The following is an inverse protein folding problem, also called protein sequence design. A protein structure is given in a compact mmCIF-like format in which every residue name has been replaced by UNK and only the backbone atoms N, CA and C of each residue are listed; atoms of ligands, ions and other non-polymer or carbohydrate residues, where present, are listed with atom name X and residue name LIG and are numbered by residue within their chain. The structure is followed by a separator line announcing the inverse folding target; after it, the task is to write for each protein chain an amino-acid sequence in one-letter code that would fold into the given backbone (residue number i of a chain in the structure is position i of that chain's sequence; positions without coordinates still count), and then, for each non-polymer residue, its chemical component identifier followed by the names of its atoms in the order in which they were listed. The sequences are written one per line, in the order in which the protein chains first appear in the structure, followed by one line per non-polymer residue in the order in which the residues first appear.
data_IF_709349461728
#
_entry.id   IF_709349461728
#
_cell.length_a   1.000
_cell.length_b   1.000
_cell.length_c   1.000
_cell.angle_alpha   90.00
_cell.angle_beta   90.00
_cell.angle_gamma   90.00
#
_symmetry.space_group_name_H-M   'P 1'
#
loop_
_entity.id
_entity.type
_entity.pdbx_description
1 polymer ?
#
# COMPACT_ATOMS: atom_id res chain seq x y z
N UNK A 1 31.23 -51.04 0.30
CA UNK A 1 31.49 -49.75 1.02
C UNK A 1 31.93 -48.83 -0.26
N UNK A 2 31.46 -47.50 -0.01
CA UNK A 2 32.11 -46.36 -1.20
C UNK A 2 30.98 -46.05 -2.57
N UNK A 3 29.72 -45.37 -2.06
CA UNK A 3 29.21 -44.27 -2.92
C UNK A 3 29.57 -43.06 -2.36
N UNK A 4 30.24 -42.48 -3.03
CA UNK A 4 30.16 -41.13 -2.91
C UNK A 4 29.07 -40.29 -4.22
N UNK A 5 28.48 -39.52 -3.48
CA UNK A 5 27.34 -38.96 -4.19
C UNK A 5 27.75 -37.66 -3.62
N UNK A 6 28.56 -37.02 -4.80
CA UNK A 6 28.77 -34.99 -4.15
C UNK A 6 28.72 -34.50 -5.75
N UNK A 7 27.42 -34.02 -5.69
CA UNK A 7 26.84 -33.38 -6.43
C UNK A 7 26.64 -31.64 -5.72
N UNK A 8 27.56 -30.88 -5.84
CA UNK A 8 26.55 -29.78 -5.47
C UNK A 8 26.71 -28.94 -6.51
N UNK A 9 25.50 -28.95 -6.57
CA UNK A 9 24.79 -27.93 -7.66
C UNK A 9 25.06 -26.47 -7.22
N UNK A 10 26.07 -25.74 -7.29
CA UNK A 10 25.29 -24.00 -7.22
C UNK A 10 24.45 -23.75 -8.54
N UNK A 11 23.32 -23.50 -7.49
CA UNK A 11 22.63 -22.08 -7.73
C UNK A 11 22.79 -21.22 -7.99
N UNK A 12 23.15 -21.17 -9.41
CA UNK A 12 23.21 -19.71 -9.90
C UNK A 12 21.51 -18.80 -9.54
N UNK A 13 22.13 -17.69 -8.44
CA UNK A 13 21.28 -16.98 -8.24
C UNK A 13 21.39 -15.77 -9.57
N UNK A 14 20.88 -15.72 -10.27
CA UNK A 14 20.54 -14.71 -11.26
C UNK A 14 20.92 -13.12 -10.79
N UNK A 15 21.72 -12.75 -10.84
CA UNK A 15 22.23 -11.13 -10.37
C UNK A 15 20.89 -10.17 -10.77
N UNK A 16 20.37 -10.15 -9.80
CA UNK A 16 19.74 -8.42 -10.07
C UNK A 16 19.65 -7.67 -11.27
N UNK A 17 18.58 -7.23 -12.04
CA UNK A 17 19.65 -6.33 -13.15
C UNK A 17 19.56 -4.35 -12.48
N UNK A 18 19.64 -4.36 -10.65
CA UNK A 18 19.80 -3.17 -10.16
C UNK A 18 20.33 -3.61 -8.76
N UNK A 19 20.96 -2.21 -7.98
CA UNK A 19 21.54 -2.51 -7.21
C UNK A 19 20.34 -2.21 -5.63
N UNK A 20 20.86 -3.22 -4.47
CA UNK A 20 20.38 -2.30 -3.20
C UNK A 20 21.45 -1.63 -2.51
N UNK A 21 21.23 -0.53 -2.05
CA UNK A 21 22.03 0.70 -1.58
C UNK A 21 21.78 1.13 -0.15
N UNK A 22 22.71 1.05 0.83
CA UNK A 22 22.52 1.23 2.38
C UNK A 22 22.66 2.87 2.27
N UNK A 23 21.97 3.57 2.73
CA UNK A 23 21.69 4.65 3.12
C UNK A 23 21.45 4.86 4.36
N UNK A 24 21.70 4.29 5.45
CA UNK A 24 21.21 4.31 6.87
C UNK A 24 20.87 4.91 7.99
N UNK A 25 19.95 5.45 8.29
CA UNK A 25 19.61 6.48 8.84
C UNK A 25 20.27 5.91 10.80
N UNK A 26 21.17 6.48 11.09
CA UNK A 26 21.59 6.22 12.26
C UNK A 26 20.50 6.19 13.87
N UNK A 27 21.18 4.78 14.38
CA UNK A 27 19.98 5.18 15.60
C UNK A 27 20.53 5.70 16.38
N UNK A 28 20.15 7.05 16.75
CA UNK A 28 20.55 7.70 17.50
C UNK A 28 19.44 8.82 17.75
N UNK A 29 19.64 9.89 19.17
CA UNK A 29 18.71 11.12 19.66
C UNK A 29 18.48 11.58 18.24
N UNK A 30 17.26 12.16 18.04
CA UNK A 30 17.35 13.26 16.62
C UNK A 30 17.11 12.53 15.59
N UNK A 31 17.14 11.39 15.16
CA UNK A 31 16.80 10.54 13.86
C UNK A 31 15.61 10.08 13.70
N UNK A 32 14.76 9.82 12.89
CA UNK A 32 13.49 9.28 12.31
C UNK A 32 13.87 8.10 12.32
N UNK A 33 14.39 7.03 13.12
CA UNK A 33 14.29 5.75 13.50
C UNK A 33 14.04 5.39 14.97
N UNK A 34 13.33 4.08 14.89
CA UNK A 34 13.40 3.54 16.63
C UNK A 34 13.89 2.25 16.04
N UNK A 35 14.32 1.86 17.60
CA UNK A 35 15.18 0.59 17.52
C UNK A 35 14.59 -0.79 18.17
N UNK A 36 15.02 -1.52 17.61
CA UNK A 36 13.99 -3.12 17.40
C UNK A 36 12.21 -2.87 17.09
N UNK A 37 11.77 -4.27 17.22
CA UNK A 37 10.20 -4.26 17.06
C UNK A 37 9.74 -4.36 18.42
N UNK A 38 8.67 -4.00 18.48
CA UNK A 38 7.51 -3.56 20.25
C UNK A 38 7.50 -5.14 20.50
N UNK A 39 7.60 -5.97 21.76
CA UNK A 39 7.93 -7.34 22.02
C UNK A 39 6.51 -7.85 22.28
N UNK A 40 5.35 -7.06 22.46
CA UNK A 40 3.52 -6.59 22.25
C UNK A 40 3.63 -7.39 21.08
N UNK A 41 4.43 -7.56 20.06
CA UNK A 41 3.93 -7.97 18.76
C UNK A 41 5.01 -9.58 18.28
N UNK A 42 5.74 -9.34 19.33
CA UNK A 42 6.53 -11.01 18.96
C UNK A 42 8.21 -10.34 18.50
N UNK A 43 8.42 -8.95 18.83
CA UNK A 43 9.50 -8.72 18.32
C UNK A 43 9.64 -8.47 16.29
N UNK A 44 8.48 -8.23 15.94
CA UNK A 44 8.52 -8.46 14.40
C UNK A 44 7.62 -7.25 14.01
N UNK A 45 7.53 -7.00 12.83
CA UNK A 45 6.54 -6.25 11.60
C UNK A 45 5.60 -7.41 11.67
N UNK A 46 4.07 -6.71 11.71
CA UNK A 46 2.91 -7.29 11.31
C UNK A 46 2.44 -7.18 9.64
N UNK A 47 2.98 -6.16 9.24
CA UNK A 47 2.80 -5.75 7.87
C UNK A 47 3.87 -4.58 6.82
N UNK A 48 2.89 -4.06 6.06
CA UNK A 48 3.88 -3.29 4.66
C UNK A 48 3.15 -2.34 4.28
N UNK A 49 3.80 -0.72 4.84
CA UNK A 49 2.61 0.10 4.38
C UNK A 49 3.57 0.86 3.00
N UNK A 50 2.68 0.65 1.98
CA UNK A 50 3.43 1.30 0.74
C UNK A 50 2.70 3.18 0.46
N UNK A 51 4.40 3.88 0.07
CA UNK A 51 4.14 5.03 -0.15
C UNK A 51 4.79 5.34 -1.50
N UNK A 52 4.13 6.39 -1.94
CA UNK A 52 4.55 7.65 -2.80
C UNK A 52 5.25 8.69 -2.16
N UNK A 53 6.48 9.35 -3.15
CA UNK A 53 7.40 10.30 -2.26
C UNK A 53 7.31 11.95 -2.97
N UNK A 54 6.65 12.12 -4.09
CA UNK A 54 5.98 12.95 -4.70
C UNK A 54 7.20 13.62 -5.45
N UNK A 55 7.94 13.03 -5.57
CA UNK A 55 9.11 13.30 -7.08
C UNK A 55 9.60 11.94 -7.85
N UNK A 56 10.15 12.06 -8.59
CA UNK A 56 10.73 11.26 -9.40
C UNK A 56 11.97 10.82 -9.60
N UNK A 57 12.55 11.13 -8.52
CA UNK A 57 14.11 10.80 -8.79
C UNK A 57 14.50 9.98 -6.99
N UNK A 58 15.06 8.77 -7.15
CA UNK A 58 15.72 8.65 -5.40
C UNK A 58 16.06 9.31 -5.05
N UNK A 59 17.61 9.84 -5.63
CA UNK A 59 18.18 10.92 -5.22
C UNK A 59 17.98 11.37 -4.28
N UNK A 60 16.51 12.45 -5.11
CA UNK A 60 15.77 13.18 -4.06
C UNK A 60 15.27 12.92 -2.64
N UNK A 61 14.50 11.76 -2.98
CA UNK A 61 13.67 10.66 -1.94
C UNK A 61 14.42 10.50 -0.60
N UNK A 62 16.01 10.00 -1.34
CA UNK A 62 17.28 10.08 -0.53
C UNK A 62 17.39 10.84 0.63
N UNK A 63 17.94 12.15 -0.39
CA UNK A 63 18.32 13.50 0.44
C UNK A 63 16.83 14.17 1.55
N UNK A 64 15.75 13.63 0.98
CA UNK A 64 14.87 14.48 2.07
C UNK A 64 14.05 13.51 3.51
N UNK A 65 14.55 12.14 3.34
CA UNK A 65 14.21 11.12 3.87
C UNK A 65 15.17 9.83 4.52
N UNK A 66 16.22 9.88 3.67
CA UNK A 66 17.11 9.07 3.82
C UNK A 66 18.92 9.24 4.51
N UNK A 67 19.05 8.24 4.88
CA UNK A 67 20.56 8.85 5.64
C UNK A 67 20.64 9.37 6.74
N UNK A 68 22.04 9.68 7.19
CA UNK A 68 21.67 10.64 8.77
C UNK A 68 21.38 12.07 8.54
N UNK A 69 21.86 12.29 7.12
CA UNK A 69 21.50 13.82 7.16
C UNK A 69 20.26 14.47 6.40
N UNK A 70 19.49 13.60 6.62
CA UNK A 70 18.05 13.71 5.35
C UNK A 70 17.49 15.05 6.38
N UNK A 71 16.84 15.70 4.99
CA UNK A 71 15.95 16.85 5.54
C UNK A 71 15.11 16.94 6.53
N UNK A 72 14.34 15.98 6.09
CA UNK A 72 13.24 15.22 7.81
C UNK A 72 13.96 14.47 8.81
N UNK A 73 15.12 14.65 8.98
CA UNK A 73 15.69 14.05 9.88
C UNK A 73 14.49 14.42 11.23
N UNK A 74 14.48 13.41 12.07
CA UNK A 74 13.73 13.31 13.32
C UNK A 74 12.42 13.96 12.71
N UNK A 75 11.74 13.41 11.91
CA UNK A 75 10.31 13.97 11.42
C UNK A 75 9.62 12.83 10.82
N UNK A 76 10.41 12.03 9.66
CA UNK A 76 9.81 11.16 8.43
C UNK A 76 11.17 10.37 8.60
N UNK A 77 10.64 8.83 8.33
CA UNK A 77 11.73 7.66 7.17
C UNK A 77 10.94 6.84 6.67
N UNK A 78 11.42 6.16 5.90
CA UNK A 78 10.85 4.87 5.36
C UNK A 78 12.13 3.48 5.42
N UNK A 79 11.59 2.50 5.64
CA UNK A 79 12.51 1.23 5.22
C UNK A 79 13.33 1.32 4.14
N UNK A 80 12.68 1.46 2.72
CA UNK A 80 12.97 1.11 2.19
C UNK A 80 12.78 2.50 0.62
N UNK A 81 13.75 2.96 0.41
CA UNK A 81 13.13 3.98 -1.03
C UNK A 81 13.09 3.35 -2.54
N UNK A 82 12.45 3.15 -3.41
CA UNK A 82 12.31 2.66 -4.82
C UNK A 82 12.50 3.39 -6.00
N UNK A 83 13.59 3.48 -6.38
CA UNK A 83 13.71 4.29 -8.08
C UNK A 83 12.36 3.90 -9.09
N UNK A 84 12.74 4.82 -10.16
CA UNK A 84 11.67 4.95 -11.25
C UNK A 84 12.39 3.51 -12.34
N UNK A 85 13.91 3.42 -12.53
CA UNK A 85 14.59 2.96 -13.18
C UNK A 85 15.26 1.63 -12.57
N UNK A 86 15.85 0.96 -13.18
CA UNK A 86 16.89 -0.28 -12.72
C UNK A 86 18.16 0.36 -12.45
N UNK A 87 19.11 1.92 -12.82
CA UNK A 87 20.01 2.34 -12.70
C UNK A 87 20.03 3.47 -11.58
N UNK A 88 18.59 3.50 -10.99
CA UNK A 88 18.15 4.07 -9.89
C UNK A 88 18.13 3.65 -8.38
N UNK A 89 17.47 2.12 -8.61
CA UNK A 89 17.70 0.86 -8.08
C UNK A 89 16.92 1.34 -6.21
N UNK A 90 17.38 0.77 -5.76
CA UNK A 90 16.45 0.67 -3.95
C UNK A 90 18.02 0.87 -3.36
N UNK A 91 17.12 1.70 -2.30
CA UNK A 91 17.75 2.60 -0.79
C UNK A 91 16.94 1.61 -0.07
N UNK A 92 17.67 1.42 0.58
CA UNK A 92 17.90 1.26 2.40
C UNK A 92 17.98 2.25 3.22
N UNK A 93 16.96 2.70 3.98
CA UNK A 93 16.81 3.77 5.06
C UNK A 93 17.52 3.20 6.03
N UNK A 94 16.42 2.33 6.94
CA UNK A 94 16.11 1.85 8.20
C UNK A 94 16.18 0.31 8.18
N UNK A 95 17.07 -0.33 8.68
CA UNK A 95 17.04 -1.44 8.80
C UNK A 95 16.32 -2.53 9.02
N UNK A 96 16.13 -3.94 8.76
CA UNK A 96 14.34 -4.55 8.79
C UNK A 96 14.54 -5.24 10.92
N UNK A 97 15.08 -4.81 11.30
CA UNK A 97 15.36 -4.89 13.10
C UNK A 97 15.05 -4.01 13.58
N UNK A 98 14.98 -2.68 12.81
CA UNK A 98 14.36 -1.47 13.09
C UNK A 98 12.91 -0.58 12.32
N UNK A 99 12.61 0.38 13.28
CA UNK A 99 11.43 0.80 12.78
C UNK A 99 11.74 2.71 12.12
N UNK A 100 10.95 2.51 11.08
CA UNK A 100 11.10 4.05 10.73
C UNK A 100 9.79 4.37 10.57
N UNK A 101 10.03 6.09 11.06
CA UNK A 101 8.82 7.07 11.00
C UNK A 101 7.47 7.57 9.51
N UNK A 102 7.43 6.53 9.28
CA UNK A 102 6.22 6.38 7.78
C UNK A 102 4.97 6.73 7.74
N UNK A 103 4.24 6.11 8.78
CA UNK A 103 2.76 5.97 9.20
C UNK A 103 2.31 7.16 9.97
N UNK A 104 2.20 8.31 8.82
CA UNK A 104 1.52 9.52 9.26
C UNK A 104 0.31 9.98 10.68
N UNK A 105 0.93 11.23 11.78
CA UNK A 105 0.10 11.28 12.97
C UNK A 105 -1.12 11.48 12.66
N UNK A 106 -2.05 10.94 11.86
CA UNK A 106 -3.59 11.33 11.61
C UNK A 106 -3.87 9.65 11.67
N UNK A 107 -3.06 8.94 11.83
CA UNK A 107 -3.37 7.23 11.30
C UNK A 107 -4.78 6.55 12.27
N UNK A 108 -5.88 6.41 11.53
CA UNK A 108 -7.24 6.19 12.24
C UNK A 108 -7.56 4.71 12.24
N UNK A 109 -6.98 3.76 11.23
CA UNK A 109 -6.73 2.31 10.88
C UNK A 109 -5.57 1.83 11.14
N UNK A 110 -5.24 0.49 11.94
CA UNK A 110 -4.33 -0.43 11.71
C UNK A 110 -4.02 -1.17 10.85
N UNK A 111 -2.93 -1.91 10.67
CA UNK A 111 -2.70 -2.60 9.51
C UNK A 111 -3.59 -3.22 8.88
N UNK A 112 -4.41 -4.15 9.94
CA UNK A 112 -5.79 -5.05 9.61
C UNK A 112 -6.89 -4.61 9.13
N UNK A 113 -6.88 -3.31 8.93
CA UNK A 113 -8.24 -2.45 9.26
C UNK A 113 -9.07 -2.31 10.23
N UNK A 114 -8.66 -2.60 11.83
CA UNK A 114 -9.49 -2.53 12.93
C UNK A 114 -8.94 -0.77 13.05
N UNK A 115 -10.03 -0.26 14.11
CA UNK A 115 -9.82 1.05 14.35
C UNK A 115 -8.27 1.20 15.69
N UNK A 116 -7.80 2.32 15.03
CA UNK A 116 -6.96 2.67 15.95
C UNK A 116 -7.16 2.90 17.16
N UNK A 117 -7.93 3.35 17.68
CA UNK A 117 -8.55 3.83 18.79
C UNK A 117 -7.76 4.04 19.98
N UNK A 118 -6.54 4.93 19.46
CA UNK A 118 -5.59 5.37 20.92
C UNK A 118 -5.15 3.99 21.41
N UNK A 119 -4.99 3.01 20.74
CA UNK A 119 -3.69 1.55 21.02
C UNK A 119 -2.70 2.34 20.02
N UNK A 120 -1.82 3.25 20.49
CA UNK A 120 -0.59 3.34 19.60
C UNK A 120 0.23 2.35 19.23
N UNK A 121 0.53 1.42 20.12
CA UNK A 121 1.30 0.35 19.67
C UNK A 121 0.80 -0.52 18.30
N UNK A 122 -0.13 -0.28 18.02
CA UNK A 122 -0.84 -0.62 16.72
C UNK A 122 -0.38 0.64 15.74
N UNK A 123 -0.18 1.61 15.90
CA UNK A 123 0.73 2.48 14.63
C UNK A 123 1.40 1.46 13.60
N UNK A 124 1.40 2.04 12.26
CA UNK A 124 1.85 1.89 11.32
C UNK A 124 3.59 2.11 11.67
N UNK A 125 3.81 3.12 11.98
CA UNK A 125 5.47 3.12 12.43
C UNK A 125 5.72 2.61 13.59
N UNK A 126 5.33 1.15 14.38
CA UNK A 126 4.95 0.53 15.31
C UNK A 126 4.94 -0.80 14.61
N UNK A 127 4.10 -0.91 13.39
CA UNK A 127 3.70 -2.29 13.02
C UNK A 127 3.86 -2.51 11.83
N UNK A 128 4.76 -2.03 10.86
CA UNK A 128 4.73 -1.92 9.58
C UNK A 128 6.15 -1.33 9.06
N UNK A 129 6.14 -2.37 7.33
CA UNK A 129 7.65 -1.99 7.07
C UNK A 129 7.18 -1.12 6.10
N UNK A 130 7.28 0.36 6.03
CA UNK A 130 7.23 1.31 5.19
C UNK A 130 8.04 1.34 3.99
N UNK A 131 7.84 1.62 2.42
CA UNK A 131 8.21 1.25 1.50
C UNK A 131 7.57 2.52 0.76
N UNK A 132 8.87 3.85 0.17
CA UNK A 132 8.77 4.89 -0.34
C UNK A 132 9.20 4.57 -1.86
N UNK A 133 8.43 4.59 -2.89
CA UNK A 133 8.14 4.75 -4.30
C UNK A 133 8.39 6.19 -5.03
N UNK A 134 9.47 6.35 -5.77
CA UNK A 134 10.00 7.54 -6.65
C UNK A 134 8.73 7.50 -7.60
N UNK A 135 7.76 8.72 -7.26
CA UNK A 135 6.65 8.56 -8.29
C UNK A 135 6.05 9.89 -7.69
N UNK A 136 5.68 11.15 -8.10
CA UNK A 136 5.08 12.21 -8.62
C UNK A 136 3.79 12.19 -8.07
N UNK A 137 2.97 11.19 -8.13
CA UNK A 137 1.38 11.17 -7.47
C UNK A 137 0.44 11.42 -8.77
N UNK A 138 -0.40 12.37 -8.38
CA UNK A 138 -2.05 12.35 -8.76
C UNK A 138 -1.73 13.91 -9.75
N UNK A 139 -2.78 14.19 -10.24
CA UNK A 139 -2.97 15.07 -11.26
C UNK A 139 -3.57 16.41 -10.23
N UNK A 140 -2.77 17.31 -9.85
CA UNK A 140 -3.39 18.23 -8.89
C UNK A 140 -3.08 19.52 -9.71
N UNK A 141 -3.60 20.59 -9.31
CA UNK A 141 -3.04 22.14 -9.23
C UNK A 141 -1.31 22.13 -9.23
N UNK A 142 -1.22 22.43 -10.57
CA UNK A 142 0.73 22.35 -11.24
C UNK A 142 1.02 21.38 -11.10
N UNK A 143 0.14 19.93 -11.27
CA UNK A 143 0.71 18.78 -12.26
C UNK A 143 -0.19 18.16 -12.91
N UNK A 144 -0.03 18.76 -14.22
CA UNK A 144 -0.81 18.08 -15.59
C UNK A 144 -0.79 16.30 -15.29
N UNK A 145 -1.87 15.91 -15.80
CA UNK A 145 -2.04 14.38 -15.94
C UNK A 145 -1.42 14.37 -17.48
N UNK A 146 -0.71 13.15 -17.66
CA UNK A 146 0.08 12.74 -19.05
C UNK A 146 -1.25 12.10 -19.45
N UNK A 147 -1.28 11.03 -20.96
CA UNK A 147 -2.07 10.37 -21.75
C UNK A 147 -2.61 9.10 -20.91
N UNK A 148 -1.17 8.86 -20.55
CA UNK A 148 -1.00 7.04 -19.88
C UNK A 148 -1.93 7.01 -18.16
N UNK A 149 -2.03 8.40 -17.61
CA UNK A 149 -2.12 7.98 -16.32
C UNK A 149 -3.60 7.43 -15.80
N UNK A 150 -3.37 6.41 -14.83
CA UNK A 150 -4.12 5.72 -14.18
C UNK A 150 -5.62 6.68 -13.65
N UNK A 151 -6.82 6.21 -14.20
CA UNK A 151 -8.01 6.57 -13.68
C UNK A 151 -8.27 5.82 -12.36
N UNK A 152 -8.13 6.54 -11.23
CA UNK A 152 -8.40 5.95 -9.49
C UNK A 152 -9.43 6.67 -8.57
N UNK A 153 -9.82 6.32 -7.71
CA UNK A 153 -10.22 7.63 -6.39
C UNK A 153 -9.56 6.76 -5.14
N UNK A 154 -9.87 7.71 -4.55
CA UNK A 154 -9.41 8.51 -3.52
C UNK A 154 -9.96 7.15 -2.25
N UNK A 155 -9.94 7.17 -0.88
CA UNK A 155 -10.71 6.64 -0.06
C UNK A 155 -12.01 7.27 0.38
N UNK A 156 -12.08 8.83 -0.20
CA UNK A 156 -12.96 9.26 0.29
C UNK A 156 -14.16 9.70 -1.32
N UNK A 157 -13.71 8.82 -1.96
CA UNK A 157 -14.42 7.97 -2.98
C UNK A 157 -14.32 9.82 -4.27
N UNK A 158 -13.33 10.48 -4.15
CA UNK A 158 -12.52 11.21 -5.19
C UNK A 158 -12.37 10.73 -6.36
N UNK A 159 -12.27 10.75 -7.70
CA UNK A 159 -11.46 10.41 -8.48
C UNK A 159 -10.11 10.89 -8.60
N UNK A 160 -9.57 10.88 -9.08
CA UNK A 160 -7.81 11.16 -9.23
C UNK A 160 -7.23 10.57 -10.48
N UNK A 161 -6.50 10.97 -11.10
CA UNK A 161 -5.60 10.67 -12.05
C UNK A 161 -4.30 10.68 -11.69
N UNK A 162 -3.52 9.52 -11.71
CA UNK A 162 -1.84 8.77 -10.75
C UNK A 162 -0.84 8.50 -12.35
N UNK A 163 -0.03 8.76 -12.04
CA UNK A 163 1.20 7.98 -12.70
C UNK A 163 0.96 6.89 -12.83
N UNK A 164 1.73 6.13 -13.59
CA UNK A 164 1.65 4.97 -13.92
C UNK A 164 2.84 4.58 -13.21
N UNK A 165 3.21 2.99 -12.73
CA UNK A 165 4.47 2.85 -12.18
C UNK A 165 5.54 2.05 -13.18
N UNK A 166 6.78 2.15 -13.64
CA UNK A 166 7.15 1.15 -14.62
C UNK A 166 7.24 -0.18 -14.55
N UNK A 167 7.98 -0.75 -15.38
CA UNK A 167 7.87 -2.31 -15.31
C UNK A 167 9.26 -2.54 -14.02
N UNK A 168 10.58 -1.45 -14.82
CA UNK A 168 11.16 -1.68 -13.65
C UNK A 168 11.42 -1.30 -12.03
N UNK A 169 10.60 -0.49 -11.75
CA UNK A 169 9.60 0.35 -10.56
C UNK A 169 9.18 -1.15 -9.98
N UNK A 170 8.51 -1.80 -10.80
CA UNK A 170 7.33 -3.15 -9.93
C UNK A 170 8.43 -3.98 -10.15
N UNK A 171 9.33 -4.55 -10.79
CA UNK A 171 10.31 -5.25 -10.70
C UNK A 171 10.64 -5.25 -9.33
N UNK A 172 11.58 -3.86 -8.83
CA UNK A 172 12.34 -3.32 -7.68
C UNK A 172 11.45 -3.85 -6.23
N UNK A 173 10.09 -2.67 -6.76
CA UNK A 173 9.04 -3.54 -5.43
C UNK A 173 8.36 -4.87 -5.18
N UNK A 174 8.76 -5.40 -6.44
CA UNK A 174 8.37 -7.20 -5.65
C UNK A 174 9.77 -7.67 -5.09
N UNK A 175 10.48 -7.10 -5.35
CA UNK A 175 12.10 -8.04 -5.10
C UNK A 175 12.17 -7.23 -3.54
N UNK A 176 12.09 -6.05 -3.47
CA UNK A 176 11.82 -5.28 -1.57
C UNK A 176 10.96 -6.54 -0.88
N UNK A 177 9.50 -6.50 -1.51
CA UNK A 177 8.71 -7.35 -1.03
C UNK A 177 9.31 -8.76 -0.69
N UNK A 178 9.63 -9.62 -1.53
CA UNK A 178 10.39 -10.86 -1.63
C UNK A 178 11.52 -10.78 -0.21
N UNK A 179 12.61 -10.07 -0.15
CA UNK A 179 12.73 -9.53 0.70
C UNK A 179 12.69 -9.60 2.31
N UNK A 180 11.13 -8.56 2.31
CA UNK A 180 10.76 -8.92 3.52
C UNK A 180 10.22 -10.32 3.68
N UNK A 181 9.57 -10.59 2.84
CA UNK A 181 8.46 -11.87 3.30
C UNK A 181 9.59 -13.28 3.24
N UNK A 182 10.95 -12.86 2.97
CA UNK A 182 11.85 -14.03 3.69
C UNK A 182 12.10 -13.85 4.81
N UNK A 183 12.47 -12.43 5.42
CA UNK A 183 12.77 -12.25 6.61
C UNK A 183 11.76 -12.85 7.23
N UNK A 184 10.44 -12.35 6.80
CA UNK A 184 9.46 -12.49 7.60
C UNK A 184 8.05 -12.95 7.19
N UNK A 185 7.91 -13.94 7.45
CA UNK A 185 6.87 -15.13 6.27
C UNK A 185 5.75 -15.15 6.87
N UNK A 186 5.18 -14.90 7.49
CA UNK A 186 4.29 -14.22 8.56
C UNK A 186 3.36 -13.32 7.92
N UNK A 187 3.75 -12.71 7.25
CA UNK A 187 3.23 -11.32 6.74
C UNK A 187 2.93 -12.10 5.10
N UNK A 188 1.45 -11.67 5.23
CA UNK A 188 0.91 -12.13 4.00
C UNK A 188 0.35 -11.18 2.93
N UNK A 189 -0.08 -11.53 1.80
CA UNK A 189 -0.95 -11.06 1.07
C UNK A 189 -1.87 -9.77 1.81
N UNK A 190 -2.50 -9.98 2.58
CA UNK A 190 -3.62 -9.18 3.16
C UNK A 190 -3.02 -8.10 4.05
N UNK A 191 -1.62 -8.18 4.59
CA UNK A 191 -0.49 -7.73 5.27
C UNK A 191 0.22 -6.17 4.84
N UNK A 192 -0.56 -5.94 3.45
CA UNK A 192 0.19 -4.88 2.26
C UNK A 192 -1.19 -3.49 2.80
N UNK A 193 -0.78 -2.83 2.73
CA UNK A 193 -1.81 -1.78 2.28
C UNK A 193 -1.11 -0.04 2.02
N UNK A 194 -1.89 0.04 1.08
CA UNK A 194 -1.23 1.82 1.26
C UNK A 194 -1.73 2.89 2.22
N UNK A 195 -0.61 3.97 2.58
CA UNK A 195 -0.66 4.78 3.82
C UNK A 195 -2.13 5.36 3.54
N UNK A 196 -2.95 6.03 2.05
CA UNK A 196 -4.67 6.23 2.41
C UNK A 196 -5.37 5.07 2.57
N UNK A 197 -4.79 3.81 2.81
CA UNK A 197 -5.75 3.26 3.65
C UNK A 197 -5.91 3.16 5.44
N UNK A 198 -5.18 3.62 5.89
CA UNK A 198 -4.61 4.26 7.53
C UNK A 198 -4.88 5.25 7.57
N UNK A 199 -4.37 6.08 6.39
CA UNK A 199 -4.66 7.84 7.16
C UNK A 199 -4.98 8.96 6.00
N UNK A 200 -6.12 8.29 5.53
CA UNK A 200 -7.10 9.02 4.39
C UNK A 200 -7.38 10.39 4.82
N UNK A 201 -7.82 10.84 6.41
CA UNK A 201 -7.88 11.50 6.70
C UNK A 201 -7.48 13.03 7.95
N UNK A 202 -7.62 14.50 7.87
CA UNK A 202 -6.99 15.18 9.07
C UNK A 202 -7.63 15.04 10.03
N UNK A 203 -7.34 15.41 11.32
CA UNK A 203 -8.39 15.18 12.39
C UNK A 203 -9.71 16.18 11.98
N UNK A 204 -9.96 16.84 10.67
CA UNK A 204 -11.17 17.52 10.80
C UNK A 204 -12.24 16.64 9.28
N UNK A 205 -11.49 14.95 9.57
CA UNK A 205 -11.86 14.67 8.42
C UNK A 205 -11.91 14.83 6.76
N UNK A 206 -11.09 15.71 6.49
CA UNK A 206 -10.55 16.07 4.81
C UNK A 206 -9.77 15.20 4.69
N UNK A 207 -9.61 15.16 3.49
CA UNK A 207 -8.69 14.45 2.39
C UNK A 207 -7.26 14.55 3.07
N UNK A 208 -6.35 13.70 3.65
CA UNK A 208 -4.95 14.14 3.55
C UNK A 208 -3.96 13.01 3.42
N UNK A 209 -4.16 12.03 3.22
CA UNK A 209 -3.32 11.14 2.72
C UNK A 209 -4.06 10.15 1.28
N UNK A 210 -3.37 10.24 0.36
CA UNK A 210 -3.78 10.08 -1.22
C UNK A 210 -2.74 8.98 -1.91
N UNK A 211 -1.71 9.02 -0.82
CA UNK A 211 -0.50 8.31 -1.49
C UNK A 211 -0.77 6.80 -0.71
N UNK A 212 -0.97 5.46 -0.82
CA UNK A 212 -0.38 5.32 -2.65
C UNK A 212 -1.48 5.23 -3.76
N UNK A 213 -2.73 5.50 -3.39
CA UNK A 213 -3.95 5.38 -5.09
C UNK A 213 -3.76 5.03 -6.35
N UNK A 214 -3.54 3.89 -6.64
CA UNK A 214 -3.48 3.58 -8.07
C UNK A 214 -2.43 2.10 -8.12
N UNK A 215 -1.67 1.96 -7.00
CA UNK A 215 -0.40 1.56 -6.68
C UNK A 215 -1.14 0.01 -7.50
N UNK A 216 -0.32 -0.87 -8.51
CA UNK A 216 -0.57 -1.73 -8.73
C UNK A 216 -0.34 -3.10 -7.71
N UNK A 217 -0.98 -3.18 -6.61
CA UNK A 217 -1.16 -4.29 -5.35
C UNK A 217 -0.84 -5.18 -6.05
N UNK A 218 -2.10 -5.98 -6.58
CA UNK A 218 -1.96 -7.55 -7.54
C UNK A 218 -1.17 -7.48 -8.42
N UNK A 219 -0.51 -6.78 -8.83
CA UNK A 219 0.71 -7.45 -10.02
C UNK A 219 1.98 -7.19 -8.66
N UNK A 220 2.23 -6.76 -8.14
CA UNK A 220 3.40 -6.28 -7.05
C UNK A 220 3.05 -7.61 -6.33
N UNK A 221 2.21 -8.31 -5.44
CA UNK A 221 1.80 -9.07 -4.66
C UNK A 221 1.89 -10.35 -5.43
N UNK A 222 1.69 -10.67 -6.73
CA UNK A 222 1.77 -11.75 -7.70
C UNK A 222 3.29 -11.89 -7.40
N UNK A 223 3.51 -11.11 -7.57
CA UNK A 223 5.55 -10.95 -7.87
C UNK A 223 5.81 -11.91 -6.44
N UNK A 224 5.34 -11.47 -5.31
CA UNK A 224 6.34 -11.79 -3.76
C UNK A 224 5.50 -12.54 -3.67
N UNK A 225 4.34 -13.26 -3.69
CA UNK A 225 3.79 -14.79 -3.44
C UNK A 225 2.95 -15.37 -4.92
N UNK A 226 2.45 -16.65 -4.28
CA UNK A 226 2.30 -17.54 -4.94
C UNK A 226 0.98 -16.81 -5.57
N UNK A 227 0.71 -16.74 -7.15
CA UNK A 227 -0.27 -16.17 -7.97
C UNK A 227 -1.61 -16.50 -7.27
N UNK A 228 -2.12 -17.87 -6.95
CA UNK A 228 -3.19 -18.84 -6.44
C UNK A 228 -3.74 -18.34 -4.79
N UNK A 229 -2.82 -17.17 -4.10
CA UNK A 229 -3.05 -16.83 -2.74
C UNK A 229 -3.57 -15.37 -3.05
N UNK A 230 -2.69 -14.56 -3.89
CA UNK A 230 -3.26 -13.47 -4.27
C UNK A 230 -4.64 -12.94 -5.20
N UNK A 231 -5.37 -12.36 -4.21
CA UNK A 231 -6.99 -11.66 -4.85
C UNK A 231 -6.51 -10.30 -5.10
N UNK A 232 -7.31 -10.21 -6.55
CA UNK A 232 -7.29 -8.91 -7.46
C UNK A 232 -8.68 -8.40 -6.51
N UNK A 233 -7.93 -7.81 -5.53
CA UNK A 233 -9.11 -6.42 -4.63
C UNK A 233 -9.08 -5.37 -5.34
N UNK A 234 -7.90 -4.74 -5.95
CA UNK A 234 -8.06 -3.32 -6.21
C UNK A 234 -8.34 -3.10 -7.71
N UNK A 235 -8.11 -3.73 -8.83
CA UNK A 235 -8.47 -3.47 -10.02
C UNK A 235 -10.11 -3.73 -10.11
N UNK A 236 -10.75 -4.13 -10.27
CA UNK A 236 -11.89 -4.20 -9.29
C UNK A 236 -12.82 -3.50 -8.55
N UNK A 237 -12.45 -2.35 -8.78
CA UNK A 237 -12.79 -1.77 -7.37
C UNK A 237 -11.83 -0.42 -7.22
N UNK A 238 -11.37 0.11 -8.22
CA UNK A 238 -10.48 1.71 -8.36
C UNK A 238 -11.06 2.82 -8.76
N UNK A 239 -12.06 2.84 -9.31
CA UNK A 239 -12.88 3.72 -9.70
C UNK A 239 -13.99 3.84 -9.01
N UNK A 240 -14.68 5.39 -8.45
CA UNK A 240 -15.86 5.56 -8.28
C UNK A 240 -16.81 4.55 -8.62
N UNK A 241 -17.22 4.68 -9.68
CA UNK A 241 -18.07 3.39 -10.58
C UNK A 241 -18.28 2.25 -10.52
N UNK A 242 -17.15 2.01 -10.43
CA UNK A 242 -16.96 0.50 -10.13
C UNK A 242 -17.11 -0.08 -8.58
N UNK A 243 -17.21 0.65 -7.49
CA UNK A 243 -17.29 0.74 -6.25
C UNK A 243 -18.86 0.94 -6.18
N UNK A 244 -19.96 2.16 -7.00
CA UNK A 244 -21.11 2.09 -6.94
C UNK A 244 -21.65 1.04 -7.49
N UNK A 245 -21.19 0.43 -8.38
CA UNK A 245 -21.86 -0.92 -9.54
C UNK A 245 -21.71 -2.07 -8.38
N UNK A 246 -20.14 -2.38 -7.40
CA UNK A 246 -20.30 -3.48 -6.29
C UNK A 246 -20.84 -3.21 -5.57
N UNK A 247 -21.47 -2.10 -4.93
CA UNK A 247 -22.65 -1.58 -3.53
C UNK A 247 -23.92 -1.71 -3.93
N UNK A 248 -24.08 -2.01 -5.30
CA UNK A 248 -25.63 -1.77 -6.12
C UNK A 248 -25.27 -3.58 -6.40
N UNK A 249 -24.67 -4.39 -6.94
CA UNK A 249 -25.05 -5.53 -6.88
C UNK A 249 -24.89 -6.72 -5.77
N UNK A 250 -23.71 -5.77 -4.74
CA UNK A 250 -25.11 -6.56 -3.03
C UNK A 250 -25.68 -5.83 -1.86
N UNK A 251 -26.72 -5.03 -3.25
CA UNK A 251 -28.25 -4.53 -2.97
C UNK A 251 -27.95 -3.65 -1.84
N UNK A 252 -27.04 -3.06 -1.71
CA UNK A 252 -27.04 -1.75 -1.40
C UNK A 252 -27.91 -0.20 -2.45
N UNK A 253 -28.46 0.48 -1.64
CA UNK A 253 -29.52 1.36 -2.23
C UNK A 253 -28.63 2.59 -2.63
N UNK A 254 -28.37 2.64 -3.61
CA UNK A 254 -27.42 4.44 -4.36
C UNK A 254 -28.33 5.15 -5.03
N UNK A 255 -29.80 5.00 -4.53
CA UNK A 255 -30.60 6.03 -5.11
C UNK A 255 -30.44 5.81 -6.74
N UNK A 256 -31.76 7.18 -6.79
CA UNK A 256 -31.85 6.88 -8.87
C UNK A 256 -31.04 6.82 -9.92
N UNK A 257 -29.98 7.50 -9.43
CA UNK A 257 -28.62 7.69 -10.27
C UNK A 257 -28.13 6.63 -10.08
N UNK A 258 -27.80 5.07 -9.28
CA UNK A 258 -27.40 4.29 -9.63
C UNK A 258 -25.71 4.42 -9.30
N UNK A 259 -25.04 4.20 -10.00
CA UNK A 259 -23.43 4.01 -10.32
C UNK A 259 -23.22 5.13 -11.18
N UNK A 260 -23.25 6.88 -10.65
CA UNK A 260 -23.17 7.21 -11.49
C UNK A 260 -21.99 8.32 -11.88
N UNK A 261 -20.69 7.80 -11.06
CA UNK A 261 -19.30 8.59 -11.08
C UNK A 261 -19.31 9.21 -9.81
N UNK A 262 -20.21 10.06 -9.45
CA UNK A 262 -20.11 10.72 -8.05
C UNK A 262 -20.25 10.27 -7.16
N UNK A 263 -19.25 9.76 -5.87
CA UNK A 263 -19.11 10.17 -4.58
C UNK A 263 -20.07 10.36 -3.43
N UNK A 264 -21.18 11.12 -4.16
CA UNK A 264 -22.52 11.64 -3.02
C UNK A 264 -23.01 10.79 -1.84
N UNK A 265 -23.81 11.71 -1.02
CA UNK A 265 -24.48 11.15 -0.04
C UNK A 265 -24.84 9.63 0.49
N UNK A 266 -25.49 9.38 -0.99
CA UNK A 266 -26.43 7.88 -1.04
C UNK A 266 -25.14 6.93 -1.07
N UNK A 267 -24.10 7.40 -1.84
CA UNK A 267 -22.39 6.00 -2.03
C UNK A 267 -22.11 6.07 -0.43
N UNK A 268 -22.48 7.27 -0.14
CA UNK A 268 -21.85 7.47 1.35
C UNK A 268 -22.62 6.61 2.32
N UNK A 269 -23.76 6.81 2.59
CA UNK A 269 -24.74 5.86 3.27
C UNK A 269 -24.31 4.48 2.92
N UNK A 270 -24.66 3.86 1.93
CA UNK A 270 -24.54 2.78 1.30
C UNK A 270 -23.43 2.09 1.71
N UNK A 271 -22.04 2.61 1.85
CA UNK A 271 -20.94 2.63 2.26
C UNK A 271 -20.83 2.13 3.97
N UNK A 272 -21.21 2.84 4.75
CA UNK A 272 -21.33 2.81 6.08
C UNK A 272 -22.37 1.99 6.48
N UNK A 273 -23.50 1.29 6.00
CA UNK A 273 -24.47 0.24 5.94
C UNK A 273 -23.49 -0.79 5.74
N UNK A 274 -22.92 -1.01 4.54
CA UNK A 274 -21.83 -2.41 4.08
C UNK A 274 -20.84 -2.28 4.91
N UNK A 275 -20.44 -1.44 5.85
CA UNK A 275 -18.99 -1.51 6.68
C UNK A 275 -19.83 -2.18 8.18
N UNK A 276 -21.05 -1.31 8.59
CA UNK A 276 -21.81 -1.80 9.38
C UNK A 276 -22.03 -3.19 9.30
N UNK A 277 -22.54 -4.13 8.27
CA UNK A 277 -23.31 -5.26 8.27
C UNK A 277 -21.68 -6.19 8.22
N UNK A 278 -20.57 -5.62 7.47
CA UNK A 278 -19.38 -6.82 7.14
C UNK A 278 -18.59 -6.40 8.92
N UNK A 279 -18.87 -5.84 10.38
CA UNK A 279 -18.10 -5.86 11.32
C UNK A 279 -16.75 -4.77 10.78
N UNK A 280 -16.92 -3.95 9.83
CA UNK A 280 -15.77 -2.65 9.55
C UNK A 280 -16.19 -1.64 10.63
N UNK A 281 -14.50 -1.02 10.42
CA UNK A 281 -14.88 0.12 10.92
C UNK A 281 -15.53 1.19 10.19
N UNK A 282 -16.72 1.24 10.40
CA UNK A 282 -18.10 2.58 10.38
C UNK A 282 -17.02 4.12 10.08
N UNK A 283 -16.39 4.01 8.75
CA UNK A 283 -16.25 5.33 8.94
C UNK A 283 -16.24 6.30 7.41
N UNK A 284 -17.06 5.33 6.95
CA UNK A 284 -17.42 5.91 5.41
C UNK A 284 -16.30 6.05 4.67
N UNK A 285 -15.18 5.59 4.87
CA UNK A 285 -13.72 5.63 4.08
C UNK A 285 -13.62 4.20 3.35
N UNK A 286 -13.72 4.06 1.85
CA UNK A 286 -13.14 2.91 0.90
C UNK A 286 -11.50 2.74 0.81
N UNK A 287 -10.90 1.42 1.43
CA UNK A 287 -10.11 1.32 2.32
C UNK A 287 -9.65 0.04 1.17
N UNK A 288 -8.66 -0.86 1.38
CA UNK A 288 -8.37 -2.08 0.72
C UNK A 288 -9.22 -3.22 1.68
N UNK A 289 -9.14 -2.80 3.09
CA UNK A 289 -10.09 -3.62 3.89
C UNK A 289 -11.65 -4.05 3.50
N UNK A 290 -12.17 -2.51 3.02
CA UNK A 290 -13.92 -2.56 2.28
C UNK A 290 -13.47 -3.41 1.02
N UNK A 291 -12.71 -3.17 0.66
CA UNK A 291 -12.07 -3.83 -0.59
C UNK A 291 -11.93 -5.47 -1.04
N UNK A 292 -11.32 -6.06 -0.04
CA UNK A 292 -11.25 -7.17 0.34
C UNK A 292 -12.55 -7.86 0.56
N UNK A 293 -13.85 -7.20 1.66
CA UNK A 293 -14.59 -7.48 2.10
C UNK A 293 -15.85 -7.62 1.19
N UNK A 294 -16.07 -6.81 -0.03
CA UNK A 294 -16.84 -6.11 -1.17
C UNK A 294 -16.83 -7.25 -1.83
N UNK A 295 -15.45 -7.93 -2.19
CA UNK A 295 -14.76 -8.77 -3.41
C UNK A 295 -15.06 -10.60 -2.85
N UNK A 296 -14.76 -10.28 -1.66
CA UNK A 296 -15.26 -11.77 -1.04
C UNK A 296 -16.96 -11.97 -0.81
N UNK A 297 -17.72 -10.73 -0.43
CA UNK A 297 -18.97 -10.94 -0.60
C UNK A 297 -19.86 -11.09 -2.28
N UNK A 298 -19.17 -10.52 -2.92
CA UNK A 298 -19.94 -10.72 -4.08
C UNK A 298 -19.13 -11.77 -4.93
N UNK A 299 -18.06 -12.81 -4.35
CA UNK A 299 -17.66 -13.80 -4.48
C UNK A 299 -18.91 -15.20 -3.83
N UNK A 300 -18.98 -14.74 -3.14
CA UNK A 300 -19.61 -15.31 -2.35
C UNK A 300 -21.39 -15.73 -2.13
N UNK A 301 -21.67 -14.65 -3.38
CA UNK A 301 -22.85 -14.33 -3.54
C UNK A 301 -23.08 -14.86 -5.02
N UNK A 302 -21.84 -15.65 -5.41
CA UNK A 302 -21.17 -16.42 -7.03
C UNK A 302 -21.37 -15.13 -7.90
N UNK A 303 -20.83 -13.84 -7.90
CA UNK A 303 -21.03 -13.51 -8.78
C UNK A 303 -19.46 -12.90 -8.60
N UNK A 304 -18.78 -12.55 -10.57
CA UNK A 304 -17.40 -12.25 -10.31
C UNK A 304 -17.58 -10.89 -10.16
N UNK A 305 -16.58 -10.42 -9.71
CA UNK A 305 -16.32 -8.82 -9.11
C UNK A 305 -15.53 -8.19 -10.88
N UNK A 306 -15.02 -9.01 -11.24
CA UNK A 306 -14.60 -8.33 -13.01
C UNK A 306 -15.84 -8.02 -13.52
N UNK A 307 -16.69 -8.63 -13.83
CA UNK A 307 -17.67 -8.58 -14.43
C UNK A 307 -18.73 -7.90 -13.86
N UNK A 308 -19.10 -7.81 -12.42
CA UNK A 308 -19.80 -6.99 -12.22
C UNK A 308 -19.64 -5.24 -12.20
N UNK A 309 -17.97 -5.34 -11.95
CA UNK A 309 -17.25 -3.54 -11.97
C UNK A 309 -17.24 -3.03 -13.38
N UNK A 310 -17.15 -3.86 -14.53
CA UNK A 310 -16.88 -3.72 -15.57
C UNK A 310 -17.91 -2.94 -16.29
N UNK A 311 -19.26 -3.39 -16.42
CA UNK A 311 -20.44 -2.62 -16.87
C UNK A 311 -20.74 -2.43 -18.21
N UNK A 312 -21.67 -2.06 -18.39
CA UNK A 312 -22.12 -1.88 -19.49
C UNK A 312 -21.00 0.02 -19.86
N UNK A 313 -20.28 0.53 -20.37
CA UNK A 313 -19.79 1.73 -20.57
C UNK A 313 -20.59 3.00 -20.55
#
# INVERSE_FOLDING_TARGET
MSDTIAGTGSVHVASLPFQFRNFLIPVADGQAVSRGWLSRHGNKPLGVTWHWAVTRRLSVLRAVIGGANAERKGEASAHYGVGRTFDEGVDRYVTLENRSWHAGVNQSLRWNGKPLAGDADFKGTRTTIGIETSHIGAAIDGVAAEADWIHTATPLGKPLRVQPWTTEQIAMCIEVGREIVRRWPHIRPEDHHGHHDICPVDAQGRAYKIDVCGFPFAKVLRGIYPDAVVPDVWTPLETVRQRQRALIALNFNLGASGADGDWGSKSRTALLLFQRQQNLAQNGLWSTFVSRAVYRELKQAGRDPVAVTAGPL
#
